data_IF_592362798897
#
_entry.id   IF_592362798897
#
_cell.length_a   1.000
_cell.length_b   1.000
_cell.length_c   1.000
_cell.angle_alpha   90.00
_cell.angle_beta   90.00
_cell.angle_gamma   90.00
#
_symmetry.space_group_name_H-M   'P 1'
#
loop_
_entity.id
_entity.type
_entity.pdbx_description
1 polymer ?
#
# COMPACT_ATOMS: atom_id res chain seq x y z
N UNK A 1 -31.09 -26.81 16.71
CA UNK A 1 -30.01 -26.36 16.65
C UNK A 1 -29.28 -25.86 17.96
N UNK A 2 -28.12 -26.74 18.21
CA UNK A 2 -27.85 -26.49 19.89
C UNK A 2 -27.28 -24.59 20.73
N UNK A 3 -27.39 -24.06 20.92
CA UNK A 3 -27.49 -22.40 20.85
C UNK A 3 -25.95 -22.36 21.63
N UNK A 4 -25.42 -23.70 22.44
CA UNK A 4 -24.13 -23.55 23.00
C UNK A 4 -23.41 -23.88 21.59
N UNK A 5 -23.36 -24.81 20.95
CA UNK A 5 -22.90 -25.14 19.45
C UNK A 5 -22.72 -23.95 18.65
N UNK A 6 -23.34 -23.05 18.43
CA UNK A 6 -23.72 -22.03 17.80
C UNK A 6 -22.76 -21.07 18.20
N UNK A 7 -22.44 -20.61 19.41
CA UNK A 7 -21.78 -19.75 20.24
C UNK A 7 -20.31 -20.30 20.43
N UNK A 8 -20.14 -21.26 20.68
CA UNK A 8 -18.60 -21.99 20.22
C UNK A 8 -18.32 -21.91 18.86
N UNK A 9 -19.26 -22.61 17.58
CA UNK A 9 -18.71 -21.79 16.84
C UNK A 9 -18.01 -20.84 16.10
N UNK A 10 -19.01 -19.12 16.84
CA UNK A 10 -18.74 -18.28 16.40
C UNK A 10 -17.52 -17.61 17.42
N UNK A 11 -17.31 -18.13 18.15
CA UNK A 11 -16.21 -17.89 18.97
C UNK A 11 -14.80 -18.17 18.65
N UNK A 12 -15.38 -19.48 18.26
CA UNK A 12 -13.78 -19.88 16.87
C UNK A 12 -13.52 -19.57 16.21
N UNK A 13 -14.28 -18.79 15.34
CA UNK A 13 -13.76 -17.75 14.14
C UNK A 13 -13.67 -17.06 14.42
N UNK A 14 -14.35 -16.11 15.52
CA UNK A 14 -13.39 -14.53 15.65
C UNK A 14 -11.87 -15.04 16.10
N UNK A 15 -11.61 -16.00 16.64
CA UNK A 15 -10.58 -16.12 17.30
C UNK A 15 -9.49 -16.50 16.33
N UNK A 16 -10.46 -17.03 15.54
CA UNK A 16 -9.23 -17.21 13.96
C UNK A 16 -8.68 -16.19 13.37
N UNK A 17 -9.80 -15.30 12.71
CA UNK A 17 -9.65 -14.05 12.30
C UNK A 17 -9.00 -13.15 12.98
N UNK A 18 -9.19 -13.18 14.28
CA UNK A 18 -8.17 -12.39 15.06
C UNK A 18 -6.80 -12.83 14.95
N UNK A 19 -6.66 -13.99 15.10
CA UNK A 19 -4.87 -14.63 14.55
C UNK A 19 -4.71 -14.13 13.46
N UNK A 20 -5.59 -14.09 12.21
CA UNK A 20 -4.79 -14.04 10.76
C UNK A 20 -4.36 -12.41 10.85
N UNK A 21 -5.38 -11.42 11.10
CA UNK A 21 -5.18 -9.78 11.51
C UNK A 21 -4.17 -9.97 12.17
N UNK A 22 -3.59 -10.27 12.80
CA UNK A 22 -1.93 -10.43 13.89
C UNK A 22 -0.97 -10.44 13.38
N UNK A 23 -1.00 -11.72 12.85
CA UNK A 23 -0.14 -12.19 11.94
C UNK A 23 0.28 -11.26 10.78
N UNK A 24 -0.66 -11.49 9.55
CA UNK A 24 -1.12 -10.23 8.72
C UNK A 24 0.01 -8.74 9.34
N UNK A 25 -0.81 -8.58 10.12
CA UNK A 25 0.04 -6.88 10.82
C UNK A 25 1.57 -6.97 11.60
N UNK A 26 1.86 -8.19 12.07
CA UNK A 26 3.13 -8.55 12.60
C UNK A 26 4.13 -8.55 11.40
N UNK A 27 3.71 -9.22 9.91
CA UNK A 27 4.37 -9.57 8.73
C UNK A 27 4.63 -8.08 8.59
N UNK A 28 3.87 -7.16 8.33
CA UNK A 28 3.71 -5.48 8.01
C UNK A 28 5.08 -5.07 8.97
N UNK A 29 4.78 -5.26 10.10
CA UNK A 29 5.84 -4.31 11.23
C UNK A 29 7.02 -4.79 10.94
N UNK A 30 7.10 -6.75 10.69
CA UNK A 30 8.72 -6.98 10.14
C UNK A 30 9.37 -6.20 9.17
N UNK A 31 8.41 -6.21 8.36
CA UNK A 31 8.56 -5.33 6.90
C UNK A 31 9.78 -4.20 6.54
N UNK A 32 8.57 -3.91 8.16
CA UNK A 32 9.02 -2.43 8.56
C UNK A 32 10.95 -2.25 9.20
N UNK A 33 10.40 -3.02 10.01
CA UNK A 33 12.08 -3.25 10.75
C UNK A 33 12.99 -3.90 9.93
N UNK A 34 12.85 -4.71 8.97
CA UNK A 34 14.22 -5.24 8.04
C UNK A 34 14.50 -4.17 6.56
N UNK A 35 13.38 -3.03 6.69
CA UNK A 35 13.97 -2.37 5.43
C UNK A 35 14.15 -0.63 5.74
N UNK A 36 13.61 -0.48 7.28
CA UNK A 36 14.20 0.74 7.84
C UNK A 36 15.77 0.84 9.06
N UNK A 37 16.45 1.37 8.63
CA UNK A 37 17.87 0.81 9.66
C UNK A 37 17.56 1.95 10.76
N UNK A 38 16.61 2.58 11.10
CA UNK A 38 16.23 3.49 12.16
C UNK A 38 15.45 2.72 12.70
N UNK A 39 14.44 1.89 12.70
CA UNK A 39 13.51 1.20 13.31
C UNK A 39 14.36 0.53 14.86
N UNK A 40 13.91 0.58 15.96
CA UNK A 40 14.99 0.34 17.27
C UNK A 40 13.71 -0.83 17.64
N UNK A 41 12.50 -0.90 17.46
CA UNK A 41 11.27 -2.23 18.32
C UNK A 41 10.40 -2.31 17.29
N UNK A 42 9.36 -3.17 17.29
CA UNK A 42 8.33 -3.51 16.53
C UNK A 42 7.25 -2.35 17.35
N UNK A 43 7.45 -2.42 18.65
CA UNK A 43 6.17 -1.19 19.28
C UNK A 43 6.90 0.32 18.85
N UNK A 44 7.79 0.11 18.43
CA UNK A 44 8.08 1.48 18.12
C UNK A 44 7.62 1.82 16.85
N UNK A 45 7.57 1.17 15.53
CA UNK A 45 7.14 0.85 14.68
C UNK A 45 5.66 0.82 14.53
N UNK A 46 4.83 0.27 15.03
CA UNK A 46 3.14 -0.25 15.54
C UNK A 46 2.94 1.55 15.55
N UNK A 47 3.13 1.85 16.92
CA UNK A 47 2.91 2.86 17.35
C UNK A 47 2.96 4.15 17.10
N UNK A 48 4.15 4.55 16.34
CA UNK A 48 4.88 5.69 16.57
C UNK A 48 5.08 6.16 14.41
N UNK A 49 4.91 5.19 13.63
CA UNK A 49 5.46 5.31 12.48
C UNK A 49 3.86 5.82 11.28
N UNK A 50 3.52 6.30 10.67
CA UNK A 50 2.75 7.38 9.71
C UNK A 50 2.11 5.68 8.84
N UNK A 51 3.60 5.71 8.24
CA UNK A 51 3.44 4.61 7.19
C UNK A 51 2.48 3.25 7.72
N UNK A 52 2.99 2.77 8.91
CA UNK A 52 2.28 2.02 10.05
C UNK A 52 0.94 1.97 9.88
N UNK A 53 0.34 3.19 10.03
CA UNK A 53 -0.77 3.71 10.82
C UNK A 53 -1.56 3.49 9.12
N UNK A 54 -1.23 4.40 8.22
CA UNK A 54 -1.95 4.49 7.23
C UNK A 54 -1.81 3.26 6.55
N UNK A 55 -1.55 1.81 6.74
CA UNK A 55 -1.63 1.15 6.19
C UNK A 55 -3.17 -0.12 6.89
N UNK A 56 -3.21 0.29 8.46
CA UNK A 56 -3.82 -0.15 9.31
C UNK A 56 -5.55 0.41 9.22
N UNK A 57 -5.13 1.73 8.88
CA UNK A 57 -6.27 2.69 8.34
C UNK A 57 -7.13 2.25 7.39
N UNK A 58 -5.99 1.68 6.35
CA UNK A 58 -6.47 1.42 4.50
C UNK A 58 -7.00 -0.17 4.81
N UNK A 59 -6.66 -0.93 5.53
CA UNK A 59 -6.85 -2.66 5.42
C UNK A 59 -8.64 -1.86 6.21
N UNK A 60 -8.48 -1.59 7.35
CA UNK A 60 -9.89 -1.24 7.70
C UNK A 60 -10.69 -0.65 6.60
N UNK A 61 -10.43 0.26 5.85
CA UNK A 61 -11.40 1.09 4.90
C UNK A 61 -11.73 0.41 3.51
N UNK A 62 -10.79 -0.45 3.05
CA UNK A 62 -10.99 -1.36 2.12
C UNK A 62 -11.93 -2.52 2.60
N UNK A 63 -11.82 -2.99 3.97
CA UNK A 63 -12.86 -4.14 4.24
C UNK A 63 -14.03 -3.57 4.63
N UNK A 64 -14.79 -2.14 4.77
CA UNK A 64 -15.73 -1.32 4.44
C UNK A 64 -16.44 -1.31 2.86
N UNK A 65 -15.47 -0.82 1.86
CA UNK A 65 -15.76 -0.42 1.32
C UNK A 65 -16.21 -2.08 -0.12
N UNK A 66 -15.52 -3.23 0.22
CA UNK A 66 -15.88 -4.29 -0.24
C UNK A 66 -17.08 -4.61 0.28
N UNK A 67 -17.33 -4.48 1.40
CA UNK A 67 -18.90 -4.69 1.80
C UNK A 67 -19.98 -3.65 1.23
N UNK A 68 -19.11 -2.42 0.53
CA UNK A 68 -20.36 -1.56 0.19
C UNK A 68 -20.54 -0.49 0.62
N UNK A 69 -19.64 -0.30 1.90
CA UNK A 69 -19.81 0.92 3.36
C UNK A 69 -18.67 2.19 2.44
N UNK A 70 -19.51 2.54 1.42
CA UNK A 70 -18.22 3.79 0.54
C UNK A 70 -17.90 4.51 1.38
N UNK A 71 -19.28 5.30 1.92
CA UNK A 71 -18.83 6.39 2.37
C UNK A 71 -18.30 6.42 3.52
N UNK A 72 -18.51 5.25 4.43
CA UNK A 72 -17.54 5.14 5.22
C UNK A 72 -15.97 4.98 5.54
N UNK A 73 -15.95 3.50 4.32
CA UNK A 73 -14.06 3.72 3.70
C UNK A 73 -14.10 4.81 3.24
N UNK A 74 -14.62 5.88 2.66
CA UNK A 74 -13.94 7.38 2.43
C UNK A 74 -13.78 8.07 3.57
N UNK A 75 -14.59 8.05 4.64
CA UNK A 75 -13.78 8.72 5.67
C UNK A 75 -13.16 8.31 6.44
N UNK A 76 -12.90 6.97 6.70
CA UNK A 76 -11.41 6.64 7.54
C UNK A 76 -10.47 7.02 6.52
N UNK A 77 -10.07 6.75 4.98
CA UNK A 77 -9.10 7.09 4.20
C UNK A 77 -8.74 8.78 4.24
N UNK A 78 -10.45 9.54 4.38
CA UNK A 78 -9.57 10.88 4.75
C UNK A 78 -9.15 11.59 6.15
N UNK A 79 -9.38 10.66 7.29
CA UNK A 79 -9.00 10.91 8.60
C UNK A 79 -7.06 10.00 8.99
N UNK A 80 -7.31 9.00 8.20
CA UNK A 80 -6.15 8.62 7.99
C UNK A 80 -5.10 9.59 7.11
N UNK A 81 -5.00 9.89 6.28
CA UNK A 81 -4.77 11.09 5.33
C UNK A 81 -4.81 12.29 6.26
N UNK A 82 -5.71 12.73 7.53
CA UNK A 82 -5.24 13.87 7.93
C UNK A 82 -4.48 13.58 8.97
N UNK A 83 -4.47 12.24 9.59
CA UNK A 83 -3.21 12.00 10.48
C UNK A 83 -1.94 11.93 9.78
N UNK A 84 -1.51 11.17 9.48
CA UNK A 84 -0.56 10.72 8.56
C UNK A 84 0.01 11.44 7.50
N UNK A 85 -0.84 12.30 6.61
CA UNK A 85 0.09 12.90 5.33
C UNK A 85 -0.30 11.89 4.54
N UNK A 86 -0.71 10.56 4.32
CA UNK A 86 -0.55 9.97 3.48
C UNK A 86 -2.24 9.55 3.23
N UNK A 87 -1.96 9.41 1.25
CA UNK A 87 -3.53 9.63 1.06
C UNK A 87 -3.57 7.98 -0.04
N UNK A 88 -4.75 6.66 0.87
CA UNK A 88 -4.31 5.70 0.20
C UNK A 88 -5.88 5.79 -0.21
N UNK A 89 -6.79 5.58 -1.30
CA UNK A 89 -8.14 5.29 -1.70
C UNK A 89 -8.52 4.27 -1.13
N UNK A 90 -9.62 3.82 -0.49
CA UNK A 90 -10.08 2.61 -0.20
C UNK A 90 -9.80 1.21 -0.95
N UNK A 91 -10.94 1.59 -2.31
CA UNK A 91 -10.69 1.00 -3.35
C UNK A 91 -9.03 -0.26 -3.93
N UNK A 92 -8.34 0.73 -3.50
CA UNK A 92 -6.64 0.57 -3.87
C UNK A 92 -6.61 -0.97 -3.68
N UNK A 93 -6.04 -1.72 -4.05
CA UNK A 93 -5.60 -3.21 -3.76
C UNK A 93 -3.84 -3.40 -3.42
N UNK A 94 -3.97 -3.29 -1.84
CA UNK A 94 -2.49 -3.61 -1.61
C UNK A 94 -2.09 -4.82 -0.78
N UNK A 95 -1.16 -5.48 -1.22
CA UNK A 95 -0.14 -6.56 -0.47
C UNK A 95 0.36 -6.49 0.80
N UNK A 96 0.42 -7.79 1.02
CA UNK A 96 1.53 -7.42 2.32
C UNK A 96 2.91 -7.59 1.89
N UNK A 97 3.00 -6.42 3.52
CA UNK A 97 4.88 -5.80 3.66
C UNK A 97 4.98 -4.89 2.77
N UNK A 98 3.70 -3.55 2.34
CA UNK A 98 4.10 -2.46 1.94
C UNK A 98 5.12 -1.82 2.84
N UNK A 99 5.96 -0.84 2.63
CA UNK A 99 6.61 -0.12 3.45
C UNK A 99 6.54 1.09 2.90
N UNK A 100 6.21 2.07 3.32
CA UNK A 100 5.75 3.68 3.19
C UNK A 100 6.41 4.11 4.00
N UNK A 101 7.71 4.69 3.90
CA UNK A 101 8.84 5.43 4.63
C UNK A 101 8.77 6.94 4.42
N UNK A 102 8.52 7.62 5.33
CA UNK A 102 8.94 9.03 5.52
C UNK A 102 7.19 9.22 4.64
N UNK A 103 6.16 8.52 4.73
CA UNK A 103 5.22 9.00 3.83
C UNK A 103 4.36 10.10 3.41
N UNK A 104 4.58 11.13 3.80
CA UNK A 104 4.58 12.29 3.61
C UNK A 104 3.92 12.60 2.40
N UNK A 105 2.87 13.35 1.62
CA UNK A 105 2.67 13.45 0.68
C UNK A 105 2.76 12.36 -0.45
N UNK A 106 2.68 11.03 -0.13
CA UNK A 106 2.23 9.85 -0.95
C UNK A 106 0.16 9.63 -1.22
N UNK A 107 -0.03 9.62 -2.25
CA UNK A 107 -0.44 9.31 -2.92
C UNK A 107 -1.23 7.86 -3.63
N UNK A 108 -2.27 7.22 -3.49
CA UNK A 108 -2.43 6.13 -3.90
C UNK A 108 -3.96 6.21 -4.24
N UNK A 109 -4.12 6.18 -5.62
CA UNK A 109 -5.39 6.35 -6.63
C UNK A 109 -6.40 5.12 -6.03
N UNK A 110 -7.53 4.99 -6.64
CA UNK A 110 -8.65 4.37 -6.49
C UNK A 110 -8.49 2.43 -7.30
N UNK A 111 -8.05 2.81 -8.39
CA UNK A 111 -7.39 1.72 -9.12
C UNK A 111 -6.47 1.20 -8.96
N UNK A 112 -5.54 1.62 -8.00
CA UNK A 112 -4.22 1.46 -8.22
C UNK A 112 -4.11 -0.23 -7.20
N UNK A 113 -3.01 -1.05 -7.69
CA UNK A 113 -3.03 -2.09 -7.53
C UNK A 113 -1.17 -2.22 -7.44
N UNK A 114 -1.06 -2.51 -5.72
CA UNK A 114 0.16 -2.95 -5.23
C UNK A 114 0.65 -3.83 -4.58
N UNK A 115 1.66 -4.33 -5.35
CA UNK A 115 2.16 -6.07 -5.08
C UNK A 115 2.71 -6.29 -3.32
N UNK A 116 3.15 -7.61 -3.22
CA UNK A 116 3.80 -8.15 -2.23
C UNK A 116 5.01 -7.07 -2.34
N UNK A 117 5.49 -6.59 -0.98
CA UNK A 117 6.86 -6.46 -0.44
C UNK A 117 7.42 -5.26 -1.32
N UNK A 118 6.75 -4.60 -1.75
CA UNK A 118 7.26 -2.89 -2.02
C UNK A 118 7.52 -1.95 -0.99
N UNK A 119 8.43 -1.24 -1.56
CA UNK A 119 8.70 0.15 -0.36
C UNK A 119 8.49 1.41 -1.27
N UNK A 120 7.89 2.16 -0.87
CA UNK A 120 7.49 3.76 -1.16
C UNK A 120 7.90 4.91 -0.11
N UNK A 121 8.42 5.30 -0.85
CA UNK A 121 9.15 6.88 -0.11
C UNK A 121 7.92 7.82 -0.16
N UNK A 122 8.45 9.03 0.27
CA UNK A 122 7.74 10.03 0.42
C UNK A 122 7.55 11.18 -0.79
N UNK A 123 6.00 11.48 -0.92
CA UNK A 123 5.99 12.04 -2.09
C UNK A 123 5.57 11.80 -3.26
N UNK A 124 5.46 9.84 -2.98
CA UNK A 124 5.25 9.31 -4.46
C UNK A 124 3.72 9.06 -4.89
N UNK A 125 3.37 9.36 -5.87
CA UNK A 125 1.80 9.44 -6.37
C UNK A 125 1.75 8.20 -7.36
N UNK A 126 0.72 7.09 -7.11
CA UNK A 126 0.31 6.13 -8.01
C UNK A 126 -1.10 7.03 -8.54
N UNK A 127 -0.95 7.70 -9.79
CA UNK A 127 -2.09 8.47 -10.33
C UNK A 127 -2.55 8.03 -11.41
N UNK A 128 -3.81 8.64 -11.92
CA UNK A 128 -4.39 8.46 -13.09
C UNK A 128 -3.67 9.55 -14.18
N UNK A 129 -3.97 9.77 -15.52
CA UNK A 129 -3.55 10.51 -16.60
C UNK A 129 -4.81 11.32 -17.06
N UNK A 130 -5.83 11.28 -16.28
CA UNK A 130 -7.03 11.73 -17.15
C UNK A 130 -8.74 11.98 -16.42
N UNK A 131 -9.83 12.18 -16.82
CA UNK A 131 -11.15 11.78 -16.27
C UNK A 131 -11.41 10.59 -16.89
N UNK A 132 -10.88 9.37 -16.86
CA UNK A 132 -11.38 8.56 -17.71
C UNK A 132 -11.86 7.61 -16.66
N UNK A 133 -12.94 6.68 -16.74
CA UNK A 133 -13.40 5.65 -15.82
C UNK A 133 -13.23 4.78 -16.12
N UNK A 134 -12.95 3.67 -15.17
CA UNK A 134 -12.57 2.62 -15.09
C UNK A 134 -10.96 2.35 -14.73
N UNK A 135 -9.63 1.42 -15.03
CA UNK A 135 -8.51 0.86 -14.36
C UNK A 135 -7.90 2.08 -14.98
N UNK A 136 -7.22 3.13 -14.44
CA UNK A 136 -6.74 4.51 -14.50
C UNK A 136 -5.00 4.80 -14.02
N UNK A 137 -5.18 4.02 -12.89
CA UNK A 137 -3.71 3.91 -11.79
C UNK A 137 -3.22 2.89 -12.17
N UNK A 138 -1.91 3.02 -11.98
CA UNK A 138 -0.98 1.49 -12.23
C UNK A 138 -1.13 0.31 -11.23
N UNK A 139 -0.28 -0.46 -11.82
CA UNK A 139 0.02 -2.12 -11.41
C UNK A 139 0.91 -1.68 -10.85
N UNK A 140 1.46 -2.10 -9.59
CA UNK A 140 2.78 -2.46 -9.27
C UNK A 140 3.04 -3.30 -8.60
N UNK A 141 3.65 -4.28 -9.31
CA UNK A 141 4.20 -5.84 -9.16
C UNK A 141 5.26 -6.11 -7.90
N UNK A 142 4.94 -7.25 -7.50
CA UNK A 142 6.49 -7.49 -6.08
C UNK A 142 7.53 -6.81 -6.11
N UNK A 143 8.03 -6.71 -4.74
CA UNK A 143 9.67 -6.32 -4.66
C UNK A 143 9.81 -4.91 -5.39
N UNK A 144 8.95 -3.96 -5.76
CA UNK A 144 9.42 -3.32 -6.18
C UNK A 144 9.21 -2.11 -4.99
N UNK A 145 10.35 -0.79 -5.43
CA UNK A 145 10.91 0.15 -5.01
C UNK A 145 10.76 1.51 -5.27
N UNK A 146 10.18 2.69 -5.06
CA UNK A 146 9.56 3.71 -5.90
C UNK A 146 10.11 5.04 -5.03
N UNK A 147 11.51 5.80 -5.75
CA UNK A 147 12.32 6.45 -4.43
C UNK A 147 11.27 7.65 -4.36
N UNK A 148 11.44 8.63 -3.53
CA UNK A 148 10.70 9.82 -3.00
C UNK A 148 10.27 10.43 -4.11
N UNK A 149 9.08 11.20 -4.04
CA UNK A 149 8.94 12.38 -4.98
C UNK A 149 8.51 11.45 -6.54
N UNK A 150 8.90 10.12 -6.84
CA UNK A 150 8.31 9.87 -7.98
C UNK A 150 7.08 9.83 -8.56
N UNK A 151 6.52 9.71 -9.83
CA UNK A 151 5.12 10.13 -10.33
C UNK A 151 4.75 8.60 -11.24
N UNK A 152 4.19 7.76 -10.83
CA UNK A 152 3.56 6.71 -11.63
C UNK A 152 2.43 7.11 -11.91
N UNK A 153 2.05 7.14 -13.51
CA UNK A 153 0.60 7.88 -14.20
C UNK A 153 0.06 7.45 -15.35
N UNK A 154 -1.01 6.45 -14.84
CA UNK A 154 -1.43 5.68 -15.89
C UNK A 154 -1.63 4.16 -15.70
N UNK A 155 -2.66 3.30 -16.44
CA UNK A 155 -3.14 2.18 -16.01
C UNK A 155 -1.95 1.12 -16.63
N UNK A 156 -0.75 1.06 -16.41
CA UNK A 156 0.39 0.18 -16.56
C UNK A 156 0.47 -0.41 -15.56
N UNK A 157 1.35 -1.51 -15.92
CA UNK A 157 2.28 -2.75 -14.96
C UNK A 157 3.86 -1.74 -14.82
N UNK A 158 4.42 -1.74 -13.52
CA UNK A 158 5.60 -2.14 -13.42
C UNK A 158 5.73 -3.33 -12.64
N UNK A 159 6.82 -3.80 -13.33
CA UNK A 159 7.47 -5.42 -13.28
C UNK A 159 8.11 -5.56 -12.24
N UNK A 160 7.81 -6.69 -11.42
CA UNK A 160 8.70 -6.77 -10.31
C UNK A 160 10.17 -6.67 -9.92
N UNK A 161 10.31 -6.45 -8.99
CA UNK A 161 11.54 -6.27 -8.52
C UNK A 161 12.17 -4.57 -9.77
N UNK A 162 11.41 -3.82 -9.96
CA UNK A 162 11.94 -2.56 -10.44
C UNK A 162 11.85 -1.78 -9.67
N UNK A 163 13.25 -0.59 -9.83
CA UNK A 163 13.14 0.63 -9.37
C UNK A 163 13.00 1.49 -9.97
N UNK A 164 12.31 2.34 -9.19
CA UNK A 164 11.42 3.41 -9.77
C UNK A 164 12.37 4.84 -8.94
N UNK A 165 13.28 5.55 -9.66
CA UNK A 165 14.46 6.27 -9.13
C UNK A 165 13.32 7.50 -8.61
N UNK A 166 14.22 8.32 -7.68
CA UNK A 166 13.57 9.90 -7.03
C UNK A 166 13.27 10.48 -7.67
N UNK A 167 12.06 11.10 -7.80
CA UNK A 167 11.90 12.09 -8.95
C UNK A 167 11.68 11.89 -10.28
N UNK A 168 11.56 10.15 -10.15
CA UNK A 168 11.36 9.83 -12.00
C UNK A 168 10.03 10.49 -12.43
N UNK A 169 9.56 10.12 -13.72
CA UNK A 169 7.69 10.45 -14.11
C UNK A 169 7.86 9.31 -15.01
N UNK A 170 7.29 8.40 -14.61
CA UNK A 170 6.65 6.93 -14.77
C UNK A 170 5.91 7.39 -16.04
N UNK A 171 5.70 7.28 -16.95
CA UNK A 171 4.46 7.22 -18.38
C UNK A 171 4.01 5.84 -18.69
N UNK A 172 5.14 4.81 -19.18
CA UNK A 172 4.65 3.86 -19.74
C UNK A 172 5.10 2.63 -18.94
N UNK A 173 4.90 1.09 -19.55
CA UNK A 173 5.26 0.36 -18.83
C UNK A 173 6.52 -0.23 -18.46
N UNK A 174 7.49 -0.91 -17.26
CA UNK A 174 8.18 -0.80 -16.63
C UNK A 174 8.72 -1.98 -16.69
N UNK A 175 10.19 -2.82 -17.38
CA UNK A 175 10.21 -4.37 -17.04
C UNK A 175 10.64 -4.43 -15.95
N UNK A 176 10.56 -6.06 -15.50
CA UNK A 176 10.98 -6.69 -14.23
C UNK A 176 12.40 -6.46 -14.07
N UNK A 177 12.73 -6.40 -12.78
CA UNK A 177 13.89 -6.32 -12.35
C UNK A 177 14.91 -5.47 -13.17
N UNK A 178 14.15 -4.29 -13.45
CA UNK A 178 14.74 -3.06 -14.02
C UNK A 178 14.89 -1.73 -12.99
N UNK A 179 15.78 -0.73 -13.86
CA UNK A 179 15.56 0.64 -12.95
C UNK A 179 15.13 1.78 -14.14
N UNK A 180 14.37 2.41 -13.57
CA UNK A 180 13.88 3.49 -13.84
C UNK A 180 14.08 4.71 -13.35
N UNK A 181 14.78 6.13 -14.85
CA UNK A 181 15.26 7.29 -13.96
C UNK A 181 14.39 8.62 -15.08
N UNK A 182 14.08 9.70 -14.56
CA UNK A 182 14.39 11.23 -15.57
C UNK A 182 12.79 11.26 -15.65
N UNK A 183 12.67 11.89 -16.53
CA UNK A 183 11.72 12.95 -16.87
C UNK A 183 11.02 13.36 -18.10
N UNK A 184 10.88 12.26 -19.07
CA UNK A 184 9.83 10.93 -18.93
C UNK A 184 10.88 10.16 -18.30
N UNK A 185 10.71 8.97 -17.53
CA UNK A 185 11.33 7.91 -17.12
C UNK A 185 11.94 6.76 -18.21
N UNK A 186 13.07 6.59 -18.22
CA UNK A 186 13.76 5.88 -18.93
C UNK A 186 14.30 4.57 -18.26
N UNK A 187 14.10 3.51 -18.76
CA UNK A 187 15.15 2.19 -18.42
C UNK A 187 16.95 2.70 -18.95
N UNK A 188 17.62 2.70 -17.76
CA UNK A 188 18.95 2.83 -17.57
C UNK A 188 19.55 1.31 -17.38
N UNK A 189 19.15 0.52 -16.57
CA UNK A 189 19.61 -0.36 -15.86
C UNK A 189 18.63 -2.01 -16.19
N UNK A 190 19.01 -3.20 -16.62
CA UNK A 190 17.95 -4.40 -16.90
C UNK A 190 18.99 -5.33 -15.86
N UNK A 191 18.59 -5.34 -14.65
CA UNK A 191 19.45 -7.08 -13.94
C UNK A 191 19.03 -8.25 -14.28
#
# INVERSE_FOLDING_TARGET
MDPRKLIKDKLNRIKTDLGAIRDSVLYDVHAFRERDPAAQSDAEVLLLYPGMHALLFHRAAHALHEKGYTFAARAISQGARFITGIEIHPAAKIGKGLVIDHGAAVVIGETAEVGDNCTIYQGVTLGGTGKDTGKRHPTIGNNVLIGAGAKVLGPFKVGDGARIAAGAVVLEEVPENSTDVGIPARVVRVR
#
